data_IF_300647045073
#
_entry.id   IF_300647045073
#
_cell.length_a   1.000
_cell.length_b   1.000
_cell.length_c   1.000
_cell.angle_alpha   90.00
_cell.angle_beta   90.00
_cell.angle_gamma   90.00
#
_symmetry.space_group_name_H-M   'P 1'
#
loop_
_entity.id
_entity.type
_entity.pdbx_description
1 polymer ?
#
# COMPACT_ATOMS: atom_id res chain seq x y z
N UNK A 1 10.85 -5.52 60.85
CA UNK A 1 11.04 -4.48 60.69
C UNK A 1 11.46 -3.35 59.23
N UNK A 2 10.27 -3.75 58.61
CA UNK A 2 10.39 -2.67 57.03
C UNK A 2 11.05 -1.28 57.42
N UNK A 3 12.44 -0.88 57.35
CA UNK A 3 12.69 0.26 56.85
C UNK A 3 12.15 0.93 55.83
N UNK A 4 11.16 1.91 56.07
CA UNK A 4 10.98 2.88 54.60
C UNK A 4 12.39 3.59 54.41
N UNK A 5 12.31 3.62 53.08
CA UNK A 5 13.70 4.72 52.99
C UNK A 5 12.60 5.94 52.07
N UNK A 6 12.38 6.84 52.44
CA UNK A 6 11.71 8.18 51.70
C UNK A 6 12.72 8.56 50.79
N UNK A 7 12.68 8.93 49.71
CA UNK A 7 13.35 9.32 48.78
C UNK A 7 13.09 10.60 48.45
N UNK A 8 13.42 11.96 48.87
CA UNK A 8 12.79 13.25 48.73
C UNK A 8 13.66 13.70 47.27
N UNK A 9 13.01 13.19 46.71
CA UNK A 9 13.84 13.57 44.81
C UNK A 9 13.11 15.30 44.73
N UNK A 10 13.70 16.16 45.40
CA UNK A 10 13.87 17.43 45.05
C UNK A 10 14.13 17.63 43.42
N UNK A 11 13.02 17.38 42.72
CA UNK A 11 12.86 17.82 41.20
C UNK A 11 13.94 18.82 41.12
N UNK A 12 15.36 19.10 40.43
CA UNK A 12 15.92 20.23 40.21
C UNK A 12 15.21 20.62 38.60
N UNK A 13 14.16 20.80 38.61
CA UNK A 13 13.54 21.40 36.81
C UNK A 13 14.76 22.63 37.01
N UNK A 14 15.30 22.74 35.51
CA UNK A 14 15.55 23.50 35.28
C UNK A 14 14.89 24.80 34.77
N UNK A 15 14.54 25.39 34.87
CA UNK A 15 13.80 26.41 34.33
C UNK A 15 13.90 27.40 33.13
N UNK A 16 15.20 27.32 33.16
CA UNK A 16 16.16 27.56 32.11
C UNK A 16 15.79 27.08 30.87
N UNK A 17 15.79 25.45 30.47
CA UNK A 17 15.13 24.96 29.39
C UNK A 17 13.83 24.85 28.96
N UNK A 18 12.62 25.21 30.06
CA UNK A 18 11.26 25.78 29.92
C UNK A 18 11.09 26.90 29.36
N UNK A 19 12.37 27.66 29.46
CA UNK A 19 12.19 29.01 28.91
C UNK A 19 12.27 29.04 27.14
N UNK A 20 11.42 28.67 26.26
CA UNK A 20 11.18 28.94 24.84
C UNK A 20 10.36 30.03 24.33
N UNK A 21 11.51 31.07 23.97
CA UNK A 21 11.50 32.67 23.64
C UNK A 21 11.69 33.75 24.11
N UNK A 22 12.17 34.77 23.45
CA UNK A 22 12.54 35.89 23.16
C UNK A 22 14.01 36.50 23.89
N UNK A 23 14.74 35.77 24.25
CA UNK A 23 16.44 35.67 24.37
C UNK A 23 17.10 35.60 23.39
N UNK A 24 17.47 36.35 22.79
CA UNK A 24 18.00 35.91 21.17
C UNK A 24 19.27 35.46 21.15
N UNK A 25 19.91 34.25 22.05
CA UNK A 25 21.40 33.61 22.04
C UNK A 25 21.10 32.36 21.13
N UNK A 26 19.84 31.79 20.87
CA UNK A 26 19.97 30.54 20.73
C UNK A 26 19.81 30.09 19.11
N UNK A 27 19.45 31.30 17.87
CA UNK A 27 19.37 31.65 16.71
C UNK A 27 20.72 31.28 16.06
N UNK A 28 22.07 32.17 16.78
CA UNK A 28 23.04 31.88 16.18
C UNK A 28 23.93 30.74 16.53
N UNK A 29 23.70 29.69 17.69
CA UNK A 29 24.23 28.27 17.64
C UNK A 29 23.45 27.34 16.74
N UNK A 30 22.40 27.66 16.02
CA UNK A 30 21.80 26.34 15.57
C UNK A 30 21.72 27.09 13.80
N UNK A 31 22.41 27.90 13.79
CA UNK A 31 21.88 28.52 12.05
C UNK A 31 20.59 28.89 11.98
N UNK A 32 19.87 29.29 12.69
CA UNK A 32 18.43 28.94 12.44
C UNK A 32 18.51 30.65 11.65
N UNK A 33 17.53 30.52 10.56
CA UNK A 33 17.19 32.04 9.85
C UNK A 33 16.27 32.13 10.46
N UNK A 34 16.08 33.76 10.94
CA UNK A 34 15.44 34.09 11.73
C UNK A 34 13.87 34.30 11.10
N UNK A 35 12.62 33.80 12.17
CA UNK A 35 11.53 33.64 11.81
C UNK A 35 10.61 34.88 11.45
N UNK A 36 10.74 34.18 9.73
CA UNK A 36 9.98 35.31 9.08
C UNK A 36 8.84 35.50 9.49
N UNK A 37 8.72 37.12 9.35
CA UNK A 37 7.63 38.29 10.17
C UNK A 37 6.34 37.53 9.70
N UNK A 38 6.16 36.91 8.81
CA UNK A 38 4.74 36.03 8.63
C UNK A 38 4.80 34.79 8.91
N UNK A 39 3.79 33.98 9.35
CA UNK A 39 3.62 32.56 9.25
C UNK A 39 3.39 32.13 7.42
N UNK A 40 3.78 30.53 7.25
CA UNK A 40 3.95 30.20 6.23
C UNK A 40 2.38 30.32 5.85
N UNK A 41 2.27 31.02 4.61
CA UNK A 41 1.08 31.08 4.15
C UNK A 41 0.56 29.35 3.29
N UNK A 42 0.27 28.83 4.14
CA UNK A 42 0.00 27.33 3.51
C UNK A 42 -1.23 27.01 2.74
N UNK A 43 -1.93 26.67 1.70
CA UNK A 43 -2.31 26.42 1.11
C UNK A 43 -3.31 24.94 1.17
N UNK A 44 -4.79 24.31 1.33
CA UNK A 44 -5.07 23.22 1.10
C UNK A 44 -4.73 22.40 -0.40
N UNK A 45 -3.73 21.58 -0.24
CA UNK A 45 -3.41 20.60 -1.85
C UNK A 45 -5.24 20.51 -1.77
N UNK A 46 -6.04 20.40 -3.14
CA UNK A 46 -7.31 20.10 -3.74
C UNK A 46 -7.29 18.54 -4.00
N UNK A 47 -8.25 17.83 -3.20
CA UNK A 47 -8.34 16.38 -3.28
C UNK A 47 -7.94 15.70 -5.16
N UNK A 48 -7.54 14.56 -4.80
CA UNK A 48 -7.22 13.96 -6.07
C UNK A 48 -8.50 13.61 -7.10
N UNK A 49 -8.94 13.54 -8.11
CA UNK A 49 -9.90 12.82 -8.65
C UNK A 49 -9.89 11.66 -8.75
N UNK A 50 -8.72 11.02 -8.39
CA UNK A 50 -8.96 9.50 -8.19
C UNK A 50 -9.52 8.82 -6.72
N UNK A 51 -9.09 10.18 -5.87
CA UNK A 51 -9.85 9.29 -4.45
C UNK A 51 -10.92 9.73 -4.25
N UNK A 52 -11.56 10.32 -4.59
CA UNK A 52 -12.90 10.87 -4.82
C UNK A 52 -13.91 9.97 -6.16
N UNK A 53 -13.18 9.42 -7.01
CA UNK A 53 -14.09 8.12 -7.69
C UNK A 53 -14.21 7.10 -6.39
N UNK A 54 -12.81 6.35 -5.71
CA UNK A 54 -12.69 5.61 -5.09
C UNK A 54 -13.83 5.73 -3.54
N UNK A 55 -13.97 7.09 -3.95
CA UNK A 55 -15.40 7.19 -2.15
C UNK A 55 -16.48 6.83 -2.91
N UNK A 56 -16.68 6.69 -4.02
CA UNK A 56 -17.92 6.85 -4.11
C UNK A 56 -18.37 5.32 -5.08
N UNK A 57 -17.16 4.27 -5.50
CA UNK A 57 -16.95 3.39 -6.33
C UNK A 57 -17.06 2.19 -5.02
N UNK A 58 -16.44 2.71 -3.93
CA UNK A 58 -15.90 1.10 -3.16
C UNK A 58 -17.22 0.62 -2.46
N UNK A 59 -18.33 1.72 -1.72
CA UNK A 59 -19.01 1.23 -1.84
C UNK A 59 -20.55 0.83 -2.71
N UNK A 60 -20.82 0.91 -3.81
CA UNK A 60 -21.23 0.26 -4.59
C UNK A 60 -20.49 -0.74 -5.35
N UNK A 61 -19.45 -1.32 -5.16
CA UNK A 61 -18.93 -2.35 -5.19
C UNK A 61 -19.24 -3.41 -4.19
N UNK A 62 -18.97 -2.96 -3.05
CA UNK A 62 -19.18 -3.55 -1.97
C UNK A 62 -20.72 -4.32 -1.68
N UNK A 63 -21.92 -3.63 -1.99
CA UNK A 63 -23.30 -3.61 -2.51
C UNK A 63 -23.34 -4.81 -3.15
N UNK A 64 -22.30 -4.41 -4.41
CA UNK A 64 -22.44 -5.44 -6.11
C UNK A 64 -22.25 -6.50 -5.58
N UNK A 65 -21.04 -6.87 -4.18
CA UNK A 65 -20.43 -8.10 -3.92
C UNK A 65 -21.43 -8.71 -3.04
N UNK A 66 -21.59 -8.42 -1.95
CA UNK A 66 -23.13 -8.65 -1.16
C UNK A 66 -24.31 -9.49 -1.88
N UNK A 67 -24.85 -8.12 -2.68
CA UNK A 67 -26.12 -9.18 -3.87
C UNK A 67 -25.45 -9.99 -4.78
N UNK A 68 -24.14 -10.00 -5.12
CA UNK A 68 -23.63 -11.65 -5.78
C UNK A 68 -23.98 -12.69 -5.19
N UNK A 69 -23.05 -12.84 -4.06
CA UNK A 69 -23.15 -13.48 -2.94
C UNK A 69 -24.50 -14.11 -2.45
N UNK A 70 -25.47 -13.24 -2.32
CA UNK A 70 -27.16 -13.93 -2.23
C UNK A 70 -27.77 -14.59 -3.53
N UNK A 71 -27.15 -14.10 -4.72
CA UNK A 71 -27.96 -14.91 -5.75
C UNK A 71 -26.69 -15.90 -5.99
N UNK A 72 -25.46 -16.32 -5.53
CA UNK A 72 -24.58 -17.51 -6.01
C UNK A 72 -25.32 -18.15 -4.94
N UNK A 73 -26.04 -17.78 -3.95
CA UNK A 73 -26.29 -19.34 -3.12
C UNK A 73 -28.13 -19.56 -3.46
N UNK A 74 -28.82 -18.71 -4.17
CA UNK A 74 -29.90 -19.45 -4.60
C UNK A 74 -29.48 -19.67 -6.09
N UNK A 75 -28.88 -19.29 -7.13
CA UNK A 75 -28.45 -20.02 -8.34
C UNK A 75 -28.11 -21.31 -8.40
N UNK A 76 -28.76 -21.99 -9.40
CA UNK A 76 -27.49 -23.31 -9.75
C UNK A 76 -26.34 -23.65 -10.01
N UNK A 77 -25.93 -24.40 -9.41
CA UNK A 77 -23.94 -24.28 -9.89
C UNK A 77 -23.76 -24.25 -11.06
N UNK A 78 -23.06 -23.54 -11.56
CA UNK A 78 -22.48 -23.05 -13.08
C UNK A 78 -22.73 -21.72 -13.44
N UNK A 79 -24.02 -21.18 -12.90
CA UNK A 79 -24.96 -19.92 -13.60
C UNK A 79 -23.74 -18.67 -13.52
N UNK A 80 -22.74 -18.68 -12.64
CA UNK A 80 -21.61 -17.66 -12.38
C UNK A 80 -20.49 -18.20 -12.56
N UNK A 81 -20.59 -19.39 -13.65
CA UNK A 81 -18.87 -20.09 -14.22
C UNK A 81 -18.40 -18.47 -15.55
N UNK A 82 -17.35 -17.96 -14.90
CA UNK A 82 -16.85 -16.53 -15.50
C UNK A 82 -16.08 -17.42 -16.92
N UNK A 83 -15.58 -18.88 -16.88
CA UNK A 83 -14.71 -19.56 -17.85
C UNK A 83 -15.88 -19.88 -19.06
N UNK A 84 -16.93 -20.53 -18.77
CA UNK A 84 -18.23 -20.53 -19.57
C UNK A 84 -18.06 -20.13 -20.72
N UNK A 85 -17.65 -19.87 -22.12
CA UNK A 85 -17.83 -18.89 -22.89
C UNK A 85 -19.34 -19.63 -24.25
N UNK A 86 -19.71 -20.36 -24.00
CA UNK A 86 -20.12 -21.30 -25.18
C UNK A 86 -21.90 -20.73 -25.65
N UNK A 87 -22.44 -20.29 -24.31
CA UNK A 87 -23.70 -19.41 -24.98
C UNK A 87 -23.21 -17.75 -24.57
N UNK A 88 -22.33 -17.30 -24.64
CA UNK A 88 -21.74 -16.22 -24.18
C UNK A 88 -21.98 -14.84 -25.40
N UNK A 89 -23.21 -14.46 -25.48
CA UNK A 89 -22.97 -13.09 -26.84
C UNK A 89 -21.64 -12.61 -26.69
N UNK A 90 -20.64 -11.75 -25.67
CA UNK A 90 -20.19 -10.99 -25.49
C UNK A 90 -18.98 -11.33 -24.42
N UNK A 91 -17.79 -12.05 -25.66
CA UNK A 91 -16.62 -12.76 -24.91
C UNK A 91 -15.35 -11.20 -24.49
N UNK A 92 -14.98 -10.99 -23.73
CA UNK A 92 -13.73 -10.45 -22.98
C UNK A 92 -12.36 -11.32 -23.17
N UNK A 93 -11.44 -11.19 -23.92
CA UNK A 93 -10.02 -12.07 -24.59
C UNK A 93 -9.26 -11.45 -24.00
N UNK A 94 -8.56 -11.84 -22.92
CA UNK A 94 -7.10 -10.93 -22.20
C UNK A 94 -6.13 -11.62 -22.76
N UNK A 95 -5.02 -11.28 -22.94
CA UNK A 95 -3.56 -11.50 -23.91
C UNK A 95 -2.90 -11.78 -22.22
N UNK A 96 -2.30 -12.31 -21.64
CA UNK A 96 -1.54 -11.95 -20.46
C UNK A 96 -0.17 -12.62 -20.58
N UNK A 97 0.69 -11.23 -20.86
CA UNK A 97 1.99 -11.64 -21.28
C UNK A 97 3.19 -11.68 -20.01
N UNK A 98 3.86 -12.32 -19.14
CA UNK A 98 5.20 -12.48 -17.87
C UNK A 98 6.00 -11.48 -18.96
N UNK A 99 6.36 -10.38 -18.83
CA UNK A 99 7.31 -9.56 -18.76
C UNK A 99 8.70 -9.58 -17.77
N UNK A 100 9.97 -10.50 -17.75
CA UNK A 100 10.72 -10.61 -17.16
C UNK A 100 11.52 -8.44 -16.72
N UNK A 101 10.64 -7.98 -15.90
CA UNK A 101 11.41 -6.74 -15.57
C UNK A 101 12.21 -7.32 -14.54
N UNK A 102 13.49 -6.96 -15.39
CA UNK A 102 14.95 -6.96 -14.62
C UNK A 102 14.99 -5.89 -14.20
N UNK A 103 15.24 -5.73 -12.96
CA UNK A 103 14.83 -4.65 -11.92
C UNK A 103 15.13 -3.13 -12.14
N UNK A 104 14.19 -2.61 -12.51
CA UNK A 104 14.94 -1.08 -12.75
C UNK A 104 14.38 -0.30 -11.39
N UNK A 105 15.11 0.25 -10.86
CA UNK A 105 15.10 1.49 -10.21
C UNK A 105 15.83 2.64 -11.15
N UNK A 106 14.54 2.98 -11.92
CA UNK A 106 14.84 3.47 -12.84
C UNK A 106 13.56 5.14 -12.54
N UNK A 107 13.53 6.22 -11.84
CA UNK A 107 12.89 7.18 -12.51
C UNK A 107 13.33 7.79 -14.04
N UNK A 108 12.31 7.60 -14.97
CA UNK A 108 11.98 8.23 -16.24
C UNK A 108 10.61 7.55 -16.80
N UNK A 109 10.00 8.10 -16.94
CA UNK A 109 8.87 7.74 -17.85
C UNK A 109 9.20 8.21 -19.28
N UNK A 110 9.55 7.24 -20.56
CA UNK A 110 9.66 7.28 -21.71
C UNK A 110 8.85 6.46 -22.23
N UNK A 111 7.56 6.54 -23.44
CA UNK A 111 6.91 5.80 -23.96
C UNK A 111 8.05 5.17 -24.87
N UNK A 112 7.55 3.76 -25.23
CA UNK A 112 7.92 3.08 -26.38
C UNK A 112 6.56 2.14 -27.08
N UNK A 113 5.75 2.84 -27.66
CA UNK A 113 5.22 1.57 -29.06
C UNK A 113 6.47 1.08 -29.97
N UNK A 114 6.38 0.02 -30.27
CA UNK A 114 6.43 -0.86 -31.38
C UNK A 114 6.38 -2.15 -31.52
N UNK A 115 5.46 -2.64 -32.39
CA UNK A 115 5.67 -4.32 -32.86
C UNK A 115 6.65 -4.87 -33.61
N UNK A 116 7.27 -5.62 -32.96
CA UNK A 116 7.74 -6.66 -34.48
C UNK A 116 8.39 -7.70 -33.99
N UNK A 117 7.89 -8.90 -33.97
CA UNK A 117 8.37 -10.94 -34.56
C UNK A 117 9.70 -11.59 -33.53
N UNK A 118 8.86 -12.52 -32.75
CA UNK A 118 10.39 -13.39 -33.46
C UNK A 118 10.66 -14.15 -32.25
N UNK A 119 10.15 -15.33 -31.69
CA UNK A 119 10.58 -16.51 -31.72
C UNK A 119 9.38 -17.85 -30.79
N UNK A 120 8.81 -18.77 -31.51
CA UNK A 120 7.99 -19.79 -30.48
C UNK A 120 9.59 -20.84 -30.29
N UNK A 121 9.45 -21.21 -28.91
CA UNK A 121 10.32 -22.47 -27.81
C UNK A 121 9.45 -22.49 -27.19
N UNK A 122 8.53 -23.45 -27.85
CA UNK A 122 7.61 -24.87 -27.06
C UNK A 122 8.63 -25.49 -25.82
N UNK A 123 8.45 -24.84 -24.38
CA UNK A 123 8.86 -25.58 -23.34
C UNK A 123 7.58 -25.58 -22.66
N UNK A 124 6.86 -26.99 -23.00
CA UNK A 124 5.72 -27.04 -22.40
C UNK A 124 5.43 -27.59 -20.93
N UNK A 125 5.40 -27.05 -19.91
CA UNK A 125 5.88 -27.47 -18.41
C UNK A 125 4.55 -27.04 -17.92
N UNK A 126 3.98 -28.01 -17.06
CA UNK A 126 2.92 -27.63 -16.68
C UNK A 126 3.29 -26.86 -14.97
N UNK A 127 2.49 -26.00 -14.62
CA UNK A 127 3.36 -24.80 -13.63
C UNK A 127 2.51 -25.46 -12.67
N UNK A 128 3.13 -25.90 -11.40
CA UNK A 128 2.46 -26.58 -10.14
C UNK A 128 2.34 -25.58 -9.24
N UNK A 129 1.80 -25.55 -8.20
CA UNK A 129 1.88 -24.86 -6.58
C UNK A 129 3.43 -24.83 -6.17
N UNK A 130 4.08 -25.58 -6.89
CA UNK A 130 5.59 -26.40 -5.97
C UNK A 130 6.60 -25.67 -7.12
N UNK A 131 6.46 -25.10 -8.38
CA UNK A 131 7.01 -24.62 -9.75
C UNK A 131 7.08 -22.65 -9.56
N UNK A 132 6.06 -22.39 -8.88
CA UNK A 132 5.12 -21.09 -8.68
C UNK A 132 6.29 -20.48 -8.19
N UNK A 133 7.45 -19.52 -8.62
CA UNK A 133 8.46 -18.99 -7.76
C UNK A 133 8.27 -17.21 -7.87
N UNK A 134 7.53 -16.96 -6.60
CA UNK A 134 7.05 -15.86 -6.62
C UNK A 134 8.17 -14.80 -5.90
N UNK A 135 8.14 -13.41 -6.34
CA UNK A 135 9.34 -12.68 -6.07
C UNK A 135 9.41 -12.39 -4.30
N UNK A 136 10.56 -12.91 -4.08
CA UNK A 136 10.81 -12.66 -2.59
C UNK A 136 10.90 -14.29 -1.97
N UNK A 137 10.76 -15.33 -2.57
CA UNK A 137 10.89 -16.84 -2.03
C UNK A 137 12.12 -16.81 -1.88
N UNK A 138 13.15 -16.28 -1.31
CA UNK A 138 14.75 -16.84 -1.03
C UNK A 138 14.26 -17.67 0.42
N UNK A 139 13.79 -18.87 0.08
CA UNK A 139 14.05 -20.23 1.15
C UNK A 139 14.20 -19.66 2.40
N UNK A 140 12.99 -18.57 2.91
CA UNK A 140 12.99 -18.46 4.02
C UNK A 140 12.04 -18.97 4.82
N UNK A 141 10.93 -20.36 4.88
CA UNK A 141 9.49 -20.71 5.58
C UNK A 141 9.76 -19.60 6.71
N UNK A 142 8.77 -18.04 6.80
CA UNK A 142 8.60 -18.06 7.74
C UNK A 142 7.27 -18.53 8.11
N UNK A 143 6.90 -19.21 9.78
CA UNK A 143 5.05 -19.72 9.38
C UNK A 143 4.74 -18.18 9.73
N UNK A 144 3.76 -17.85 10.02
CA UNK A 144 3.53 -16.95 10.11
C UNK A 144 1.96 -16.96 10.72
N UNK A 145 1.99 -17.29 11.98
CA UNK A 145 0.64 -17.40 12.90
C UNK A 145 0.00 -16.73 13.09
N UNK A 146 -1.08 -16.53 12.44
CA UNK A 146 -2.57 -15.92 12.13
C UNK A 146 -3.13 -16.02 13.52
N UNK A 147 -3.58 -15.75 14.69
CA UNK A 147 -4.46 -16.15 15.64
C UNK A 147 -5.49 -15.19 15.47
N UNK A 148 -7.03 -15.56 14.65
CA UNK A 148 -8.30 -14.90 15.41
C UNK A 148 -8.48 -14.89 16.64
N UNK A 149 -8.92 -13.48 17.23
CA UNK A 149 -8.90 -13.10 18.26
C UNK A 149 -10.21 -13.11 18.38
N UNK A 150 -11.57 -13.63 19.06
CA UNK A 150 -12.92 -13.98 19.49
C UNK A 150 -13.12 -12.59 20.48
#
# INVERSE_FOLDING_TARGET
MKTHIELNMKKRSSQALLACGNEGGFSKKFLLKPKPSRAPLTERVPRSSVLERLQSFLPQMAEANEKLKQQMEEAPAGCFNIENVEDAQRVIEMDVALVELSGSDSEDEEDLSDSEQGSDSDDEHEITERNLKLPGDKGKKKNVNIQVVE
#
